data_IF_702314969538
#
_entry.id   IF_702314969538
#
_cell.length_a   1.000
_cell.length_b   1.000
_cell.length_c   1.000
_cell.angle_alpha   90.00
_cell.angle_beta   90.00
_cell.angle_gamma   90.00
#
_symmetry.space_group_name_H-M   'P 1'
#
loop_
_entity.id
_entity.type
_entity.pdbx_description
1 polymer ?
#
# COMPACT_ATOMS: atom_id res chain seq x y z
N UNK A 1 4.49 6.61 -20.85
CA UNK A 1 4.38 5.30 -20.18
C UNK A 1 5.29 5.24 -18.75
N UNK A 2 6.56 5.96 -18.39
CA UNK A 2 7.38 6.02 -17.45
C UNK A 2 6.32 6.23 -16.20
N UNK A 3 5.04 6.74 -15.87
CA UNK A 3 4.56 6.84 -14.35
C UNK A 3 3.83 5.88 -14.07
N UNK A 4 3.53 4.69 -14.66
CA UNK A 4 2.60 3.57 -14.37
C UNK A 4 3.85 2.15 -13.96
N UNK A 5 5.30 2.45 -14.29
CA UNK A 5 6.13 1.49 -13.82
C UNK A 5 6.55 1.62 -12.60
N UNK A 6 6.35 0.44 -11.93
CA UNK A 6 6.48 0.35 -10.27
C UNK A 6 7.71 -0.81 -9.97
N UNK A 7 8.46 -0.84 -9.22
CA UNK A 7 9.07 -1.89 -8.26
C UNK A 7 8.20 -2.87 -8.38
N UNK A 8 8.72 -4.52 -8.83
CA UNK A 8 7.82 -5.33 -8.74
C UNK A 8 8.72 -5.99 -7.51
N UNK A 9 9.72 -6.36 -7.23
CA UNK A 9 10.39 -7.25 -6.42
C UNK A 9 11.31 -6.70 -5.65
N UNK A 10 12.79 -7.00 -5.11
CA UNK A 10 13.82 -6.83 -4.49
C UNK A 10 14.61 -6.47 -5.39
N UNK A 11 14.27 -7.49 -6.50
CA UNK A 11 15.57 -7.69 -7.33
C UNK A 11 15.61 -6.93 -8.71
N UNK A 12 15.22 -5.45 -8.47
CA UNK A 12 14.83 -3.85 -9.45
C UNK A 12 14.24 -4.60 -10.04
N UNK A 13 13.49 -5.80 -10.51
CA UNK A 13 12.38 -6.29 -11.54
C UNK A 13 11.26 -4.94 -11.64
N UNK A 14 10.91 -4.43 -12.62
CA UNK A 14 9.96 -3.24 -12.72
C UNK A 14 8.30 -4.23 -13.55
N UNK A 15 7.34 -3.58 -13.04
CA UNK A 15 5.86 -3.72 -13.85
C UNK A 15 5.35 -2.68 -14.19
N UNK A 16 4.47 -2.72 -15.20
CA UNK A 16 3.74 -1.68 -15.75
C UNK A 16 2.07 -1.97 -15.40
N UNK A 17 1.90 -0.67 -14.04
CA UNK A 17 0.30 -0.39 -14.34
C UNK A 17 -0.54 -0.45 -15.42
N UNK A 18 -1.56 -1.14 -15.68
CA UNK A 18 -2.46 -0.78 -16.47
C UNK A 18 -3.35 0.23 -16.36
N UNK A 19 -4.08 1.08 -17.38
CA UNK A 19 -4.98 2.07 -16.39
C UNK A 19 -6.32 1.48 -15.80
N UNK A 20 -6.21 0.33 -16.48
CA UNK A 20 -7.72 -0.13 -15.44
C UNK A 20 -7.18 -1.38 -14.15
N UNK A 21 -6.01 -1.72 -14.09
CA UNK A 21 -5.47 -1.89 -12.75
C UNK A 21 -5.25 -0.28 -11.80
N UNK A 22 -4.77 0.56 -12.27
CA UNK A 22 -4.32 1.98 -11.54
C UNK A 22 -6.17 2.38 -11.50
N UNK A 23 -6.69 2.27 -12.07
CA UNK A 23 -8.47 2.44 -11.39
C UNK A 23 -9.01 1.48 -10.35
N UNK A 24 -8.88 0.17 -11.04
CA UNK A 24 -9.67 -0.59 -9.82
C UNK A 24 -8.59 -0.59 -8.91
N UNK A 25 -7.43 -0.12 -8.72
CA UNK A 25 -6.86 0.24 -7.25
C UNK A 25 -7.23 1.23 -6.38
N UNK A 26 -7.52 2.50 -7.26
CA UNK A 26 -7.65 3.67 -6.56
C UNK A 26 -9.39 3.65 -5.91
N UNK A 27 -10.42 2.44 -6.87
CA UNK A 27 -11.75 2.47 -6.09
C UNK A 27 -11.56 1.84 -4.93
N UNK A 28 -10.36 0.47 -4.74
CA UNK A 28 -10.22 -0.71 -3.78
C UNK A 28 -9.51 -0.17 -2.61
N UNK A 29 -8.44 0.94 -2.19
CA UNK A 29 -8.03 1.62 -1.35
C UNK A 29 -8.62 2.72 -1.04
N UNK A 30 -9.69 3.36 -1.59
CA UNK A 30 -10.77 4.23 -1.08
C UNK A 30 -11.78 3.61 -0.70
N UNK A 31 -12.06 2.58 -0.64
CA UNK A 31 -12.99 1.58 -0.26
C UNK A 31 -12.79 1.24 1.01
N UNK A 32 -11.53 0.77 1.29
CA UNK A 32 -10.50 -0.11 2.25
C UNK A 32 -9.89 0.54 3.19
N UNK A 33 -8.94 1.31 2.42
CA UNK A 33 -7.73 1.87 3.42
C UNK A 33 -7.67 3.16 3.47
N UNK A 34 -8.48 3.84 2.82
CA UNK A 34 -8.71 5.68 3.06
C UNK A 34 -9.20 5.64 4.44
N UNK A 35 -9.42 5.44 5.03
CA UNK A 35 -10.17 5.55 6.42
C UNK A 35 -9.42 6.33 7.27
N UNK A 36 -7.98 5.12 7.11
CA UNK A 36 -6.96 5.60 7.98
C UNK A 36 -5.62 6.07 6.75
N UNK A 37 -5.79 5.78 5.81
CA UNK A 37 -4.57 6.11 4.40
C UNK A 37 -5.18 7.46 3.98
N UNK A 38 -5.87 8.20 3.87
CA UNK A 38 -6.50 9.26 2.93
C UNK A 38 -4.98 10.12 2.45
N UNK A 39 -4.82 10.08 1.18
CA UNK A 39 -3.70 10.94 0.44
C UNK A 39 -2.40 10.26 0.84
N UNK A 40 -1.92 8.62 1.63
CA UNK A 40 -0.70 8.39 1.70
C UNK A 40 -0.55 8.59 3.49
N UNK A 41 -1.16 9.15 4.30
CA UNK A 41 -1.04 9.39 5.70
C UNK A 41 -0.76 8.13 6.04
N UNK A 42 -1.40 7.97 7.78
CA UNK A 42 -1.47 6.87 8.64
C UNK A 42 -2.27 7.51 9.73
N UNK A 43 -3.19 7.61 9.94
CA UNK A 43 -4.44 7.99 11.06
C UNK A 43 -3.65 8.09 12.49
N UNK A 44 -3.66 6.52 12.59
CA UNK A 44 -3.56 6.27 14.24
C UNK A 44 -2.04 5.93 14.38
N UNK A 45 -0.59 6.42 13.32
CA UNK A 45 0.28 6.48 13.69
C UNK A 45 1.34 7.53 12.51
N UNK A 46 1.10 8.72 12.90
CA UNK A 46 1.49 10.18 12.02
C UNK A 46 2.87 9.75 11.27
N UNK A 47 4.23 8.78 12.31
CA UNK A 47 5.20 9.06 11.64
C UNK A 47 5.68 7.78 10.75
N UNK A 48 4.43 6.73 9.95
CA UNK A 48 4.68 6.08 9.31
C UNK A 48 3.47 5.70 8.06
N UNK A 49 3.76 6.81 7.30
CA UNK A 49 2.92 6.80 5.72
C UNK A 49 3.55 6.11 4.86
N UNK A 50 2.98 6.12 3.94
CA UNK A 50 2.74 5.32 2.54
C UNK A 50 3.65 6.07 1.34
N UNK A 51 4.49 6.90 1.92
CA UNK A 51 5.56 7.95 1.13
C UNK A 51 6.43 6.78 0.82
N UNK A 52 7.22 6.68 -0.23
CA UNK A 52 8.27 6.11 -0.94
C UNK A 52 9.54 5.70 -0.19
N UNK A 53 10.15 6.89 0.77
CA UNK A 53 11.25 6.94 1.54
C UNK A 53 10.79 5.88 2.70
N UNK A 54 9.14 5.60 3.32
CA UNK A 54 8.95 5.42 4.27
C UNK A 54 8.67 3.58 4.15
N UNK A 55 8.10 3.42 2.82
CA UNK A 55 7.99 2.31 2.56
C UNK A 55 9.02 1.80 2.80
N UNK A 56 9.95 2.13 1.75
CA UNK A 56 11.56 1.47 1.49
C UNK A 56 12.39 1.10 3.02
N UNK A 57 12.29 1.76 3.64
CA UNK A 57 12.76 1.86 5.02
C UNK A 57 12.21 0.75 5.68
N UNK A 58 11.23 0.17 5.83
CA UNK A 58 10.39 -0.76 6.17
C UNK A 58 11.09 -2.29 6.61
N UNK A 59 11.02 -2.82 7.43
CA UNK A 59 11.37 -4.47 7.16
C UNK A 59 10.30 -5.69 7.26
N UNK A 60 10.72 -6.22 5.86
CA UNK A 60 11.02 -6.20 4.66
C UNK A 60 10.96 -5.12 4.23
N UNK A 61 11.63 -4.33 3.25
CA UNK A 61 11.14 -3.60 2.21
C UNK A 61 9.80 -3.30 1.65
N UNK A 62 9.17 -2.06 1.83
CA UNK A 62 8.17 -2.03 1.46
C UNK A 62 7.80 -1.05 -0.21
N UNK A 63 8.63 -0.93 -0.58
CA UNK A 63 8.49 0.04 -1.74
C UNK A 63 8.51 -1.18 -3.40
N UNK A 64 8.19 -2.20 -2.83
CA UNK A 64 7.05 -2.98 -4.07
C UNK A 64 5.95 -3.84 -4.36
N UNK A 65 5.65 -4.29 -5.19
CA UNK A 65 4.36 -4.85 -5.11
C UNK A 65 4.10 -5.85 -4.31
N UNK A 66 5.46 -6.86 -4.91
CA UNK A 66 5.00 -8.10 -4.25
C UNK A 66 5.18 -8.36 -2.41
N UNK A 67 6.00 -7.00 -1.84
CA UNK A 67 5.76 -6.76 -0.27
C UNK A 67 4.65 -6.26 0.03
N UNK A 68 4.28 -5.36 -0.75
CA UNK A 68 2.92 -4.65 -0.22
C UNK A 68 2.25 -5.85 -0.17
N UNK A 69 1.75 -6.33 -1.62
CA UNK A 69 0.61 -7.95 -1.78
C UNK A 69 1.32 -8.11 -0.40
N UNK A 70 1.89 -8.77 -0.09
CA UNK A 70 2.32 -9.66 1.33
C UNK A 70 1.95 -8.82 2.45
N UNK A 71 2.25 -7.23 2.42
CA UNK A 71 2.25 -6.98 4.30
C UNK A 71 0.37 -6.83 4.18
N UNK A 72 -0.24 -6.92 2.65
CA UNK A 72 -1.63 -6.75 2.91
C UNK A 72 -2.64 -8.61 3.74
N UNK A 73 -1.39 -9.43 3.30
CA UNK A 73 -2.02 -11.10 3.68
C UNK A 73 -1.53 -10.93 5.05
N UNK A 74 -0.45 -10.63 5.57
CA UNK A 74 0.42 -10.74 6.69
C UNK A 74 0.87 -9.75 7.06
N UNK A 75 0.19 -8.53 7.76
CA UNK A 75 0.83 -7.22 8.06
C UNK A 75 1.76 -7.28 9.37
N UNK A 76 2.98 -6.88 9.84
CA UNK A 76 3.92 -7.08 10.59
C UNK A 76 4.37 -5.41 10.67
N UNK A 77 5.09 -5.41 12.07
CA UNK A 77 5.29 -3.99 12.26
C UNK A 77 6.65 -3.11 11.76
N UNK A 78 6.54 -2.16 11.78
CA UNK A 78 7.30 -1.21 10.73
C UNK A 78 8.93 -2.06 10.54
N UNK A 79 9.65 -2.36 11.58
CA UNK A 79 10.68 -2.96 12.05
C UNK A 79 10.65 -4.64 12.11
N UNK A 80 9.37 -5.10 11.63
CA UNK A 80 9.19 -6.36 11.39
C UNK A 80 9.19 -7.95 12.24
N UNK A 81 9.29 -6.67 13.47
CA UNK A 81 9.23 -7.65 15.02
C UNK A 81 8.30 -8.69 15.40
N UNK A 82 7.01 -8.34 15.00
CA UNK A 82 5.94 -8.68 15.24
C UNK A 82 5.01 -8.52 14.22
N UNK A 83 4.01 -9.20 14.17
CA UNK A 83 3.05 -9.45 13.34
C UNK A 83 1.42 -8.52 14.18
N UNK A 84 0.86 -8.10 13.11
CA UNK A 84 -0.50 -7.04 13.25
C UNK A 84 -1.94 -7.55 13.10
N UNK A 85 -1.60 -8.93 12.82
CA UNK A 85 -2.82 -9.62 12.08
C UNK A 85 -4.26 -9.33 12.52
N UNK A 86 -4.36 -9.01 13.63
CA UNK A 86 -5.46 -9.09 14.50
C UNK A 86 -5.90 -7.40 14.69
N UNK A 87 -4.67 -5.90 14.36
CA UNK A 87 -4.87 -4.53 14.08
C UNK A 87 -4.80 -3.95 13.32
N UNK A 88 -4.42 -4.84 11.86
CA UNK A 88 -4.63 -4.19 10.99
C UNK A 88 -5.23 -5.22 9.83
N UNK A 89 -5.98 -4.44 9.28
CA UNK A 89 -6.93 -5.07 7.93
C UNK A 89 -6.04 -5.73 7.06
N UNK A 90 -6.51 -7.08 6.98
CA UNK A 90 -5.42 -8.35 5.79
C UNK A 90 -6.47 -9.43 5.38
N UNK A 91 -5.76 -9.79 4.82
CA UNK A 91 -6.98 -11.12 4.07
C UNK A 91 -6.82 -12.61 4.83
N UNK A 92 -5.42 -13.01 5.64
CA UNK A 92 -5.82 -13.74 6.32
C UNK A 92 -6.16 -13.50 7.32
N UNK A 93 -6.71 -12.56 7.89
CA UNK A 93 -7.46 -12.22 9.02
C UNK A 93 -8.79 -11.98 8.85
N UNK A 94 -9.75 -11.71 7.94
CA UNK A 94 -10.41 -11.33 6.92
C UNK A 94 -11.87 -11.62 7.69
N UNK A 95 -12.12 -12.88 8.38
CA UNK A 95 -13.36 -12.25 9.59
C UNK A 95 -13.53 -11.48 10.50
N UNK A 96 -12.63 -10.88 11.13
CA UNK A 96 -12.49 -9.68 11.53
C UNK A 96 -12.48 -8.17 10.78
N UNK A 97 -12.07 -8.51 9.81
CA UNK A 97 -12.01 -7.34 8.81
C UNK A 97 -12.73 -7.43 7.64
N UNK A 98 -13.93 -7.46 7.67
CA UNK A 98 -15.03 -7.73 6.45
C UNK A 98 -15.00 -7.08 4.72
N UNK A 99 -14.06 -6.16 5.29
CA UNK A 99 -13.74 -5.16 3.92
C UNK A 99 -12.61 -6.20 3.03
N UNK A 100 -12.01 -6.99 3.70
CA UNK A 100 -10.85 -8.00 2.69
C UNK A 100 -11.36 -8.94 2.46
N UNK A 101 -13.15 -9.45 3.49
CA UNK A 101 -12.77 -10.27 2.57
C UNK A 101 -13.23 -10.95 1.45
N UNK A 102 -13.17 -10.04 0.05
CA UNK A 102 -13.51 -10.35 -0.91
C UNK A 102 -12.56 -9.92 -2.28
N UNK A 103 -11.35 -9.34 -1.50
CA UNK A 103 -10.10 -9.29 -1.86
C UNK A 103 -9.88 -10.21 -2.58
N UNK A 104 -9.07 -10.37 -3.77
CA UNK A 104 -8.70 -11.45 -4.81
C UNK A 104 -7.01 -10.91 -4.96
N UNK A 105 -6.18 -11.89 -5.24
CA UNK A 105 -4.68 -11.62 -5.49
C UNK A 105 -4.48 -10.47 -6.40
N UNK A 106 -5.16 -10.61 -7.51
CA UNK A 106 -5.50 -9.43 -7.97
C UNK A 106 -5.92 -7.85 -8.01
N UNK A 107 -6.91 -7.80 -7.02
CA UNK A 107 -7.18 -7.07 -6.37
C UNK A 107 -6.11 -6.07 -5.24
N UNK A 108 -5.38 -6.91 -4.72
CA UNK A 108 -4.24 -6.76 -3.82
C UNK A 108 -2.95 -6.04 -4.54
N UNK A 109 -2.54 -6.57 -5.50
CA UNK A 109 -1.92 -6.16 -6.81
C UNK A 109 -2.30 -5.06 -7.01
N UNK A 110 -3.76 -4.79 -7.62
CA UNK A 110 -4.20 -3.66 -8.11
C UNK A 110 -4.14 -2.03 -7.03
N UNK A 111 -4.16 -2.63 -5.49
CA UNK A 111 -4.07 -1.97 -4.21
C UNK A 111 -2.39 -1.09 -4.43
N UNK A 112 -1.63 -2.53 -4.62
CA UNK A 112 -0.22 -2.13 -4.80
C UNK A 112 0.43 -1.01 -5.23
N UNK A 113 0.11 -1.60 -6.71
CA UNK A 113 -0.01 -0.50 -7.63
C UNK A 113 -0.03 1.02 -7.94
N UNK A 114 -1.77 1.05 -7.38
CA UNK A 114 -2.31 2.14 -6.97
C UNK A 114 -0.91 2.98 -5.64
N UNK A 115 -0.90 2.46 -4.75
CA UNK A 115 -0.16 2.85 -3.67
C UNK A 115 1.07 3.49 -4.37
N UNK A 116 1.84 2.90 -4.67
CA UNK A 116 3.08 2.99 -5.58
C UNK A 116 3.09 3.93 -6.40
N UNK A 117 2.51 4.01 -7.08
CA UNK A 117 2.07 5.14 -8.67
C UNK A 117 1.60 6.52 -7.67
N UNK A 118 0.94 6.46 -6.86
CA UNK A 118 0.35 7.39 -6.12
C UNK A 118 1.92 8.17 -5.02
N UNK A 119 2.53 7.22 -4.89
CA UNK A 119 3.83 7.96 -3.87
C UNK A 119 4.66 8.29 -5.09
N UNK A 120 5.20 7.99 -6.73
CA UNK A 120 5.67 8.36 -7.30
C UNK A 120 5.35 9.82 -8.24
N UNK A 121 4.01 9.75 -8.40
CA UNK A 121 3.37 10.89 -8.88
C UNK A 121 3.62 12.25 -8.30
N UNK A 122 2.75 12.02 -6.99
CA UNK A 122 2.58 13.10 -5.96
C UNK A 122 4.16 13.24 -5.22
N UNK A 123 4.41 12.62 -4.85
CA UNK A 123 5.83 12.81 -4.04
C UNK A 123 5.76 13.11 -2.54
N UNK A 124 5.91 14.40 -2.24
CA UNK A 124 5.80 15.02 -0.66
C UNK A 124 4.28 14.99 -0.15
N UNK A 125 3.09 15.21 -1.37
CA UNK A 125 2.42 15.73 -1.42
C UNK A 125 1.31 13.94 -0.59
N UNK A 126 2.07 12.85 -1.14
CA UNK A 126 1.51 11.47 -0.51
C UNK A 126 2.00 11.05 0.61
N UNK A 127 1.54 11.32 1.83
CA UNK A 127 1.87 11.33 2.89
C UNK A 127 2.02 12.50 3.59
N UNK A 128 2.60 13.65 3.04
CA UNK A 128 2.77 14.82 3.50
C UNK A 128 1.21 15.53 4.72
N UNK A 129 0.17 14.97 4.10
CA UNK A 129 -0.58 15.22 5.10
C UNK A 129 -0.95 16.82 4.98
N UNK A 130 -1.69 17.27 5.52
CA UNK A 130 -2.25 18.91 5.61
C UNK A 130 -0.98 19.73 5.50
N UNK A 131 0.10 19.62 5.57
CA UNK A 131 1.11 20.87 4.95
C UNK A 131 0.85 21.37 3.35
N UNK A 132 0.61 19.91 3.10
CA UNK A 132 0.88 20.13 1.33
C UNK A 132 -0.57 19.79 0.50
N UNK A 133 -1.99 19.71 1.27
CA UNK A 133 -3.00 20.55 0.60
C UNK A 133 -2.79 21.81 0.03
#
# INVERSE_FOLDING_TARGET
DSIRTVKLSENNDKAIITPNELGRGKVLFAKTCSACHTGGITKTNPNIGLALSTLKNAIPERDNVVNLVQYMKYPTAYDGTFTLNETHPNTTFAVFFPSMRTLTEKDLYSIAGYILVQAQVLGEKWGGGKVYY
#
